data_IF_675389767256
#
_entry.id   IF_675389767256
#
_cell.length_a   1.000
_cell.length_b   1.000
_cell.length_c   1.000
_cell.angle_alpha   90.00
_cell.angle_beta   90.00
_cell.angle_gamma   90.00
#
_symmetry.space_group_name_H-M   'P 1'
#
loop_
_entity.id
_entity.type
_entity.pdbx_description
1 polymer ?
#
# COMPACT_ATOMS: atom_id res chain seq x y z
N UNK A 1 11.49 7.66 12.69
CA UNK A 1 10.63 7.17 12.97
C UNK A 1 9.81 6.18 11.74
N UNK A 2 10.29 4.74 11.70
CA UNK A 2 9.63 3.62 10.28
C UNK A 2 8.60 3.02 11.26
N UNK A 3 7.46 2.70 10.59
CA UNK A 3 6.13 1.82 11.24
C UNK A 3 5.91 0.64 10.50
N UNK A 4 6.20 -0.94 10.99
CA UNK A 4 5.85 -2.10 10.03
C UNK A 4 4.57 -2.13 10.52
N UNK A 5 3.91 -2.63 9.72
CA UNK A 5 2.66 -3.12 9.62
C UNK A 5 2.03 -4.42 8.42
N UNK A 6 2.06 -5.75 8.65
CA UNK A 6 1.78 -6.76 8.49
C UNK A 6 0.17 -7.10 8.06
N UNK A 7 0.24 -7.22 7.33
CA UNK A 7 -1.21 -7.25 6.37
C UNK A 7 -1.34 -8.13 4.99
N UNK A 8 -2.30 -8.82 5.14
CA UNK A 8 -2.60 -9.67 4.26
C UNK A 8 -2.77 -9.35 2.70
N UNK A 9 -2.42 -9.42 1.58
CA UNK A 9 -1.74 -8.86 0.27
C UNK A 9 -2.58 -9.73 -0.31
N UNK A 10 -3.88 -9.47 -1.16
CA UNK A 10 -4.58 -10.41 -1.73
C UNK A 10 -4.50 -10.11 -3.59
N UNK A 11 -3.88 -9.07 -3.67
CA UNK A 11 -3.60 -8.40 -5.44
C UNK A 11 -2.40 -7.37 -5.68
N UNK A 12 -1.59 -7.69 -6.65
CA UNK A 12 -0.47 -6.59 -7.24
C UNK A 12 -1.10 -6.68 -8.58
N UNK A 13 -1.03 -4.80 -8.31
CA UNK A 13 -1.42 -4.14 -10.40
C UNK A 13 -0.14 -2.83 -10.07
N UNK A 14 0.93 -3.23 -11.49
CA UNK A 14 1.30 -2.23 -12.16
C UNK A 14 0.13 -0.26 -12.32
N UNK A 15 0.55 0.42 -12.12
CA UNK A 15 -0.44 1.17 -12.36
C UNK A 15 0.71 2.78 -12.14
N UNK A 16 0.81 3.12 -13.61
CA UNK A 16 1.52 4.18 -13.90
C UNK A 16 1.42 5.22 -15.31
N UNK A 17 1.46 5.99 -15.25
CA UNK A 17 0.75 6.73 -16.48
C UNK A 17 0.91 8.33 -16.14
N UNK A 18 -0.09 9.07 -16.67
CA UNK A 18 -0.62 10.32 -16.28
C UNK A 18 -2.07 10.88 -16.07
N UNK A 19 -2.10 11.84 -15.10
CA UNK A 19 -3.63 12.05 -15.22
C UNK A 19 -3.40 13.97 -14.75
N UNK A 20 -4.39 14.50 -16.01
CA UNK A 20 -4.85 15.90 -15.42
C UNK A 20 -5.56 16.34 -14.19
N UNK A 21 -5.29 17.38 -13.40
CA UNK A 21 -5.94 17.15 -12.28
C UNK A 21 -6.98 18.28 -13.29
N UNK A 22 -8.90 18.12 -12.46
CA UNK A 22 -9.43 19.16 -12.99
C UNK A 22 -9.81 20.53 -12.32
N UNK A 23 -9.35 20.18 -10.58
CA UNK A 23 -9.25 21.29 -9.59
C UNK A 23 -7.95 21.32 -8.98
N UNK A 24 -7.52 22.36 -8.22
CA UNK A 24 -6.48 22.54 -7.61
C UNK A 24 -5.61 23.38 -7.79
N UNK A 25 -4.84 23.14 -7.05
CA UNK A 25 -2.98 23.88 -7.55
C UNK A 25 -2.52 23.47 -8.66
N UNK A 26 -2.81 22.22 -9.43
CA UNK A 26 -2.54 22.21 -10.47
C UNK A 26 -3.03 21.46 -11.45
N UNK A 27 -4.17 22.18 -11.52
CA UNK A 27 -5.53 22.59 -12.66
C UNK A 27 -4.56 22.68 -13.74
N UNK A 28 -5.10 21.43 -14.90
CA UNK A 28 -4.96 21.37 -16.20
C UNK A 28 -3.53 21.21 -16.35
N UNK A 29 -2.80 21.27 -15.71
CA UNK A 29 -1.22 20.17 -15.99
C UNK A 29 -0.83 18.90 -15.44
N UNK A 30 -0.65 18.13 -16.98
CA UNK A 30 -0.48 16.48 -16.68
C UNK A 30 0.54 16.29 -15.46
N UNK A 31 0.19 15.24 -14.87
CA UNK A 31 0.85 14.78 -13.76
C UNK A 31 1.56 13.02 -14.06
N UNK A 32 2.72 12.85 -13.90
CA UNK A 32 2.83 11.46 -14.24
C UNK A 32 2.62 11.05 -12.52
N UNK A 33 2.13 9.43 -12.65
CA UNK A 33 2.47 8.68 -11.80
C UNK A 33 2.99 7.44 -12.14
N UNK A 34 3.45 6.92 -11.21
CA UNK A 34 4.20 5.96 -11.25
C UNK A 34 4.15 4.53 -9.79
N UNK A 35 3.14 3.64 -9.56
CA UNK A 35 2.76 3.40 -8.58
C UNK A 35 2.76 1.47 -8.71
N UNK A 36 3.42 0.89 -7.88
CA UNK A 36 2.40 -0.60 -7.37
C UNK A 36 1.24 -0.28 -6.64
N UNK A 37 0.16 -0.89 -6.89
CA UNK A 37 -0.83 -0.36 -6.44
C UNK A 37 -0.75 -1.88 -5.64
N UNK A 38 -1.06 -1.82 -4.16
CA UNK A 38 -1.01 -3.22 -3.38
C UNK A 38 -2.74 -3.19 -2.75
N UNK A 39 -3.31 -4.38 -3.02
CA UNK A 39 -4.76 -4.85 -2.60
C UNK A 39 -4.30 -5.56 -0.93
N UNK A 40 -5.04 -5.09 -0.02
CA UNK A 40 -4.53 -6.10 1.42
C UNK A 40 -6.28 -5.75 1.42
N UNK A 41 -6.23 -6.62 2.68
CA UNK A 41 -7.50 -7.40 2.96
C UNK A 41 -6.84 -7.28 5.02
N UNK A 42 -7.64 -6.31 5.69
CA UNK A 42 -7.03 -5.70 6.66
C UNK A 42 -8.00 -6.46 7.64
N UNK A 43 -7.87 -7.24 8.64
CA UNK A 43 -8.76 -8.06 10.05
C UNK A 43 -10.04 -6.60 10.31
N UNK A 44 -10.60 -6.89 10.47
CA UNK A 44 -11.29 -6.32 11.46
C UNK A 44 -10.69 -6.45 13.39
N UNK A 45 -10.26 -5.63 14.38
CA UNK A 45 -10.24 -5.55 15.64
C UNK A 45 -11.24 -6.73 16.30
N UNK A 46 -11.01 -7.79 16.68
CA UNK A 46 -11.31 -8.66 17.46
C UNK A 46 -12.42 -7.93 18.49
N UNK A 47 -11.72 -7.02 19.41
CA UNK A 47 -12.68 -6.13 20.23
C UNK A 47 -13.92 -4.99 19.83
N UNK A 48 -13.90 -5.19 18.89
CA UNK A 48 -15.22 -4.73 17.85
C UNK A 48 -16.09 -5.74 17.29
N UNK A 49 -16.98 -5.99 18.36
CA UNK A 49 -18.05 -7.12 18.52
C UNK A 49 -19.40 -6.72 17.79
N UNK A 50 -19.48 -5.24 16.90
CA UNK A 50 -20.31 -5.27 15.81
C UNK A 50 -19.93 -5.71 14.31
N UNK A 51 -18.72 -6.09 14.11
CA UNK A 51 -17.90 -6.73 12.66
C UNK A 51 -17.39 -7.62 12.56
N UNK A 52 -17.60 -8.39 11.61
CA UNK A 52 -16.38 -9.81 11.32
C UNK A 52 -16.37 -9.83 10.01
N UNK A 53 -15.17 -10.18 9.80
CA UNK A 53 -14.00 -10.52 8.78
C UNK A 53 -13.21 -9.47 8.47
N UNK A 54 -13.12 -8.61 7.11
CA UNK A 54 -11.58 -7.82 6.81
C UNK A 54 -12.49 -6.42 6.18
N UNK A 55 -11.82 -5.50 6.01
CA UNK A 55 -11.91 -4.38 5.30
C UNK A 55 -10.89 -4.45 3.73
N UNK A 56 -11.52 -3.58 2.76
CA UNK A 56 -10.48 -4.15 1.96
C UNK A 56 -9.28 -2.91 1.56
N UNK A 57 -8.34 -2.48 1.60
CA UNK A 57 -7.31 -1.09 1.65
C UNK A 57 -6.54 -1.25 0.43
N UNK A 58 -6.38 0.00 -0.40
CA UNK A 58 -5.27 -0.11 -1.35
C UNK A 58 -4.07 0.45 -0.86
N UNK A 59 -2.88 -0.04 -0.77
CA UNK A 59 -1.40 0.72 -0.78
C UNK A 59 -0.95 1.47 -1.73
N UNK A 60 0.01 2.30 -1.68
CA UNK A 60 0.47 2.68 -3.20
C UNK A 60 1.94 2.69 -2.64
N UNK A 61 2.77 1.81 -3.24
CA UNK A 61 4.27 2.07 -3.36
C UNK A 61 5.01 2.81 -4.65
N UNK A 62 5.64 3.55 -4.32
CA UNK A 62 6.21 4.45 -5.44
C UNK A 62 6.82 3.69 -6.62
N UNK A 63 7.17 3.30 -7.42
CA UNK A 63 7.56 2.84 -8.82
C UNK A 63 7.09 1.47 -9.07
N UNK A 64 5.99 1.27 -10.26
CA UNK A 64 5.68 -0.04 -11.00
C UNK A 64 6.63 -1.07 -11.02
N UNK A 65 7.64 -0.98 -11.48
CA UNK A 65 8.56 -1.80 -11.35
C UNK A 65 9.06 -3.06 -10.10
N UNK A 66 8.45 -2.42 -8.69
CA UNK A 66 8.10 -3.26 -7.34
C UNK A 66 7.64 -4.24 -8.43
N UNK A 67 6.71 -4.19 -8.91
CA UNK A 67 5.75 -5.84 -9.50
C UNK A 67 6.78 -6.76 -10.05
N UNK A 68 7.80 -6.38 -10.21
CA UNK A 68 8.90 -7.69 -10.73
C UNK A 68 9.45 -8.29 -9.33
N UNK A 69 9.69 -7.69 -8.58
CA UNK A 69 10.82 -8.14 -6.91
C UNK A 69 9.55 -9.39 -6.69
N UNK A 70 8.12 -9.44 -6.83
CA UNK A 70 6.89 -9.88 -6.58
C UNK A 70 5.69 -11.18 -6.99
N UNK A 71 6.41 -10.69 -8.37
CA UNK A 71 5.27 -11.44 -9.81
C UNK A 71 5.39 -12.86 -9.72
N UNK A 72 5.90 -13.50 -8.45
CA UNK A 72 6.25 -15.32 -8.67
C UNK A 72 5.68 -15.30 -7.05
N UNK A 73 5.48 -14.32 -6.76
CA UNK A 73 4.43 -14.98 -5.33
C UNK A 73 3.19 -14.98 -5.20
N UNK A 74 3.09 -16.30 -4.65
CA UNK A 74 1.47 -16.79 -5.07
C UNK A 74 0.71 -15.86 -3.38
N UNK A 75 -0.49 -15.54 -3.96
CA UNK A 75 -1.28 -14.34 -3.20
C UNK A 75 -2.56 -15.64 -2.89
N UNK A 76 -3.32 -15.20 -1.86
CA UNK A 76 -3.13 -14.35 -0.79
C UNK A 76 -2.16 -14.42 0.00
N UNK A 77 -0.82 -13.75 0.78
CA UNK A 77 -0.10 -13.93 1.45
C UNK A 77 0.12 -12.55 2.40
N UNK A 78 0.99 -12.64 3.43
CA UNK A 78 0.90 -11.69 4.71
C UNK A 78 2.29 -10.87 3.88
N UNK A 79 2.37 -9.89 3.66
CA UNK A 79 3.43 -8.46 3.44
C UNK A 79 3.47 -7.89 4.86
N UNK A 80 4.90 -7.50 5.25
CA UNK A 80 5.02 -6.66 5.80
C UNK A 80 5.15 -5.33 4.96
N UNK A 81 4.54 -4.09 5.47
CA UNK A 81 4.68 -2.98 4.78
C UNK A 81 5.38 -2.13 5.97
N UNK A 82 6.28 -1.41 5.09
CA UNK A 82 7.28 -0.24 6.45
C UNK A 82 6.93 1.31 5.78
N UNK A 83 6.06 1.42 6.58
CA UNK A 83 5.86 2.79 6.84
C UNK A 83 7.22 4.10 7.28
N UNK A 84 7.19 5.56 6.55
CA UNK A 84 7.70 6.19 7.27
C UNK A 84 6.73 8.06 6.81
N UNK A 85 7.21 8.19 8.56
CA UNK A 85 6.42 9.73 8.58
C UNK A 85 6.61 10.90 7.65
N UNK A 86 5.91 11.16 6.71
CA UNK A 86 6.49 12.48 5.98
C UNK A 86 5.62 13.61 6.92
N UNK A 87 7.23 14.27 8.11
CA UNK A 87 6.61 15.00 9.03
C UNK A 87 7.07 16.91 8.18
N UNK A 88 7.03 16.90 6.63
CA UNK A 88 6.91 18.52 5.76
C UNK A 88 5.57 18.24 5.65
N UNK A 89 4.65 17.16 6.35
CA UNK A 89 2.87 17.84 6.08
C UNK A 89 2.49 17.91 7.43
N UNK A 90 1.58 18.78 7.78
CA UNK A 90 0.46 18.81 9.19
C UNK A 90 -0.91 18.28 9.22
N UNK A 91 -0.99 17.61 9.91
CA UNK A 91 -0.19 16.66 10.40
C UNK A 91 0.73 15.42 9.79
N UNK A 92 1.74 14.77 10.17
CA UNK A 92 2.76 14.05 9.78
C UNK A 92 1.65 13.14 8.98
N UNK A 93 1.90 12.50 7.70
CA UNK A 93 1.16 11.56 6.90
C UNK A 93 2.28 10.42 7.13
N UNK A 94 2.06 8.90 7.29
CA UNK A 94 2.75 7.83 7.16
C UNK A 94 2.44 7.30 5.60
N UNK A 95 3.84 7.39 5.00
CA UNK A 95 4.25 7.02 3.63
C UNK A 95 4.87 5.63 3.37
N UNK A 96 4.11 4.88 2.63
CA UNK A 96 4.86 3.45 2.14
C UNK A 96 5.80 3.55 1.57
N UNK A 97 7.05 3.06 2.29
CA UNK A 97 8.49 3.16 1.92
C UNK A 97 9.26 1.82 1.14
N UNK A 98 8.80 0.95 1.90
CA UNK A 98 8.83 -0.39 1.19
C UNK A 98 7.60 -1.49 1.73
N UNK A 99 7.99 -2.71 1.32
CA UNK A 99 7.49 -3.60 1.43
C UNK A 99 8.06 -5.26 1.43
N UNK A 100 7.83 -6.25 2.45
CA UNK A 100 8.81 -7.63 1.68
C UNK A 100 7.45 -8.26 2.12
N UNK A 101 7.60 -9.94 1.62
CA UNK A 101 7.09 -11.33 1.98
C UNK A 101 7.53 -11.36 3.51
N UNK A 102 6.15 -11.29 4.90
CA UNK A 102 6.59 -11.53 6.04
C UNK A 102 6.69 -12.83 5.57
N UNK A 103 8.02 -13.33 6.18
CA UNK A 103 8.40 -14.55 6.29
C UNK A 103 7.32 -15.71 6.86
N UNK A 104 6.87 -16.82 6.34
CA UNK A 104 5.82 -17.71 7.03
C UNK A 104 6.71 -18.80 8.22
N UNK A 105 5.74 -18.41 9.14
CA UNK A 105 6.52 -19.64 10.18
C UNK A 105 6.03 -20.89 9.79
N UNK A 106 7.15 -21.47 9.65
CA UNK A 106 7.27 -22.72 8.93
C UNK A 106 6.93 -23.64 10.39
N UNK A 107 5.65 -24.02 10.41
CA UNK A 107 5.15 -24.52 11.31
C UNK A 107 5.83 -26.16 11.51
#
# INVERSE_FOLDING_TARGET
MSQIQTVIVTGLKMSHGEFTPENGKNKGIPQPYDNLNIYASIPFPEANMEAKGSSEQIFKLKGSGNYYRFKDVELPCKFDLEFEFDFTRTPPKPVLKDIQVSEQDVI
#
